data_IF_454573330990
#
_entry.id   IF_454573330990
#
_cell.length_a   1.000
_cell.length_b   1.000
_cell.length_c   1.000
_cell.angle_alpha   90.00
_cell.angle_beta   90.00
_cell.angle_gamma   90.00
#
_symmetry.space_group_name_H-M   'P 1'
#
loop_
_entity.id
_entity.type
_entity.pdbx_description
1 polymer ?
#
# COMPACT_ATOMS: atom_id res chain seq x y z
N UNK A 1 -18.31 -4.64 -2.64
CA UNK A 1 -19.42 -3.40 -3.27
C UNK A 1 -19.75 -3.66 -4.78
N UNK A 2 -18.34 -3.97 -5.32
CA UNK A 2 -18.72 -4.09 -6.89
C UNK A 2 -18.83 -5.55 -7.41
N UNK A 3 -18.58 -6.55 -6.70
CA UNK A 3 -19.30 -8.01 -6.41
C UNK A 3 -20.69 -7.84 -6.54
N UNK A 4 -21.10 -7.38 -5.60
CA UNK A 4 -22.82 -7.62 -5.57
C UNK A 4 -23.62 -6.81 -7.06
N UNK A 5 -22.89 -5.50 -7.57
CA UNK A 5 -23.06 -4.91 -8.61
C UNK A 5 -22.67 -6.12 -9.98
N UNK A 6 -21.89 -6.58 -10.15
CA UNK A 6 -21.30 -6.73 -11.30
C UNK A 6 -22.67 -8.63 -11.31
N UNK A 7 -22.72 -8.77 -10.01
CA UNK A 7 -23.27 -10.39 -10.20
C UNK A 7 -24.96 -10.03 -10.48
N UNK A 8 -25.45 -8.89 -10.42
CA UNK A 8 -26.86 -8.30 -10.50
C UNK A 8 -26.64 -7.35 -11.51
N UNK A 9 -26.40 -7.18 -12.86
CA UNK A 9 -26.59 -6.56 -13.58
C UNK A 9 -27.48 -5.71 -13.98
N UNK A 10 -28.79 -6.12 -13.73
CA UNK A 10 -30.20 -5.57 -13.85
C UNK A 10 -30.88 -4.68 -12.77
N UNK A 11 -29.91 -5.04 -11.79
CA UNK A 11 -30.67 -3.86 -10.73
C UNK A 11 -29.97 -2.77 -10.57
N UNK A 12 -29.37 -2.12 -11.91
CA UNK A 12 -29.01 -1.12 -11.46
C UNK A 12 -27.67 -0.52 -10.83
N UNK A 13 -26.79 0.48 -10.88
CA UNK A 13 -26.33 1.08 -9.73
C UNK A 13 -26.96 1.98 -8.63
N UNK A 14 -27.86 2.98 -9.77
CA UNK A 14 -28.38 3.64 -8.73
C UNK A 14 -29.08 3.12 -7.31
N UNK A 15 -29.88 2.16 -7.68
CA UNK A 15 -31.08 1.39 -6.63
C UNK A 15 -29.99 1.14 -5.51
N UNK A 16 -29.27 0.29 -6.13
CA UNK A 16 -28.26 -0.57 -4.99
C UNK A 16 -27.66 0.53 -3.89
N UNK A 17 -26.95 2.03 -4.56
CA UNK A 17 -26.66 2.61 -4.07
C UNK A 17 -27.54 3.63 -2.71
N UNK A 18 -28.78 4.05 -3.25
CA UNK A 18 -30.03 4.39 -2.42
C UNK A 18 -30.18 3.44 -1.35
N UNK A 19 -30.32 2.07 -1.52
CA UNK A 19 -30.47 0.92 -0.42
C UNK A 19 -29.61 1.06 0.47
N UNK A 20 -28.10 1.33 0.70
CA UNK A 20 -27.22 1.33 1.07
C UNK A 20 -26.68 2.68 1.48
N UNK A 21 -27.60 3.66 1.19
CA UNK A 21 -27.40 5.38 1.16
C UNK A 21 -26.24 5.82 1.45
N UNK A 22 -25.48 5.36 0.15
CA UNK A 22 -24.28 5.48 -0.63
C UNK A 22 -24.45 6.86 -1.73
N UNK A 23 -23.53 7.88 -1.28
CA UNK A 23 -23.77 9.10 -2.56
C UNK A 23 -23.25 8.26 -3.32
N UNK A 24 -24.11 8.30 -4.88
CA UNK A 24 -22.98 7.77 -6.19
C UNK A 24 -21.88 8.43 -6.83
N UNK A 25 -21.74 9.54 -6.23
CA UNK A 25 -20.10 10.22 -6.49
C UNK A 25 -18.89 9.60 -5.66
N UNK A 26 -19.33 8.92 -4.67
CA UNK A 26 -18.81 8.01 -3.57
C UNK A 26 -18.13 6.55 -4.28
N UNK A 27 -19.26 6.14 -4.81
CA UNK A 27 -18.89 4.97 -5.72
C UNK A 27 -18.06 5.27 -7.41
N UNK A 28 -18.63 6.18 -7.51
CA UNK A 28 -17.81 6.40 -9.00
C UNK A 28 -15.95 6.72 -8.47
N UNK A 29 -15.68 7.86 -8.06
CA UNK A 29 -14.70 8.37 -7.10
C UNK A 29 -13.62 6.80 -6.76
N UNK A 30 -14.04 5.84 -6.11
CA UNK A 30 -13.89 4.16 -5.60
C UNK A 30 -13.59 3.74 -6.86
N UNK A 31 -14.44 3.90 -8.13
CA UNK A 31 -14.44 3.16 -8.82
C UNK A 31 -13.38 3.65 -10.11
N UNK A 32 -13.25 4.91 -10.20
CA UNK A 32 -12.04 5.47 -10.42
C UNK A 32 -10.59 5.06 -9.83
N UNK A 33 -10.64 5.25 -8.79
CA UNK A 33 -9.35 4.68 -8.16
C UNK A 33 -8.97 3.47 -7.92
N UNK A 34 -10.25 2.60 -8.44
CA UNK A 34 -9.63 1.35 -9.16
C UNK A 34 -9.32 1.21 -10.45
N UNK A 35 -9.93 1.54 -11.53
CA UNK A 35 -9.30 1.51 -12.36
C UNK A 35 -8.14 2.20 -13.08
N UNK A 36 -7.91 3.65 -12.33
CA UNK A 36 -6.77 4.78 -12.51
C UNK A 36 -6.09 4.61 -11.37
N UNK A 37 -5.14 3.21 -10.72
CA UNK A 37 -4.40 3.27 -9.79
C UNK A 37 -3.32 4.89 -9.71
N UNK A 38 -3.31 5.25 -8.86
CA UNK A 38 -2.02 6.61 -8.83
C UNK A 38 -0.68 6.15 -9.14
N UNK A 39 0.05 7.63 -9.95
CA UNK A 39 1.08 6.66 -10.51
C UNK A 39 2.24 6.33 -9.52
N UNK A 40 2.12 6.31 -8.33
CA UNK A 40 2.65 5.83 -6.96
C UNK A 40 2.21 4.31 -7.07
N UNK A 41 0.89 3.82 -7.07
CA UNK A 41 0.52 2.74 -7.45
C UNK A 41 1.36 1.56 -8.82
N UNK A 42 1.27 2.26 -10.05
CA UNK A 42 1.75 1.61 -11.46
C UNK A 42 3.22 1.99 -10.68
N UNK A 43 4.07 2.40 -10.47
CA UNK A 43 5.47 2.19 -9.75
C UNK A 43 5.60 1.00 -8.73
N UNK A 44 4.63 0.72 -7.84
CA UNK A 44 4.66 -0.22 -7.23
C UNK A 44 4.46 -1.20 -7.84
N UNK A 45 3.37 -1.32 -8.39
CA UNK A 45 2.93 -2.44 -9.31
C UNK A 45 4.28 -2.94 -10.10
N UNK A 46 4.77 -1.97 -11.11
CA UNK A 46 6.04 -2.13 -11.50
C UNK A 46 7.26 -2.68 -10.83
N UNK A 47 7.64 -2.70 -9.79
CA UNK A 47 8.44 -2.80 -8.66
C UNK A 47 8.16 -4.40 -8.15
N UNK A 48 6.64 -4.62 -7.81
CA UNK A 48 6.54 -5.61 -7.15
C UNK A 48 6.99 -6.95 -8.47
N UNK A 49 6.73 -6.56 -9.70
CA UNK A 49 6.86 -7.66 -10.58
C UNK A 49 8.63 -7.45 -10.97
N UNK A 50 9.50 -6.71 -10.86
CA UNK A 50 10.70 -7.16 -11.10
C UNK A 50 10.84 -7.13 -9.63
N UNK A 51 10.40 -7.68 -8.60
CA UNK A 51 10.95 -8.57 -7.26
C UNK A 51 10.57 -10.02 -7.10
N UNK A 52 9.13 -10.20 -8.32
CA UNK A 52 8.21 -11.87 -8.65
C UNK A 52 9.84 -11.98 -9.46
N UNK A 53 10.09 -11.46 -10.57
CA UNK A 53 11.40 -11.73 -11.21
C UNK A 53 12.65 -12.40 -10.65
N UNK A 54 13.01 -11.65 -9.42
CA UNK A 54 14.28 -11.70 -9.00
C UNK A 54 13.82 -12.79 -7.75
N UNK A 55 12.58 -12.64 -7.24
CA UNK A 55 12.71 -14.06 -6.11
C UNK A 55 12.78 -15.54 -7.49
N UNK A 56 11.64 -15.42 -7.96
CA UNK A 56 11.73 -16.69 -9.40
C UNK A 56 13.38 -17.20 -9.47
N UNK A 57 13.56 -15.97 -10.39
CA UNK A 57 15.56 -16.46 -10.60
C UNK A 57 16.13 -16.87 -9.46
N UNK A 58 16.05 -16.75 -7.72
CA UNK A 58 16.77 -17.12 -6.28
C UNK A 58 15.35 -18.49 -6.63
N UNK A 59 14.54 -19.22 -6.74
CA UNK A 59 14.35 -20.13 -6.66
C UNK A 59 13.49 -20.39 -5.45
N UNK A 60 12.68 -19.02 -4.73
CA UNK A 60 12.30 -18.34 -3.81
C UNK A 60 13.27 -18.22 -2.53
N UNK A 61 14.13 -18.27 -3.03
CA UNK A 61 14.96 -18.81 -1.19
C UNK A 61 15.48 -17.00 -1.07
N UNK A 62 15.35 -16.27 -1.93
CA UNK A 62 15.65 -14.80 -1.51
C UNK A 62 14.70 -14.03 -0.81
N UNK A 63 14.73 -13.93 0.74
CA UNK A 63 14.11 -12.61 1.69
C UNK A 63 14.36 -11.39 0.99
N UNK A 64 13.22 -10.48 1.05
CA UNK A 64 13.65 -8.96 1.56
C UNK A 64 14.62 -8.27 1.16
N UNK A 65 16.19 -8.69 2.31
CA UNK A 65 17.40 -8.20 2.18
C UNK A 65 18.10 -8.65 1.00
N UNK A 66 17.95 -9.68 0.95
CA UNK A 66 18.60 -9.94 -0.98
C UNK A 66 17.68 -9.46 -1.91
N UNK A 67 16.77 -9.57 -2.12
CA UNK A 67 16.09 -8.86 -3.01
C UNK A 67 16.32 -7.41 -3.13
N UNK A 68 16.05 -6.73 -2.08
CA UNK A 68 17.07 -5.44 -2.28
C UNK A 68 18.15 -4.70 -2.66
N UNK A 69 19.31 -6.02 -1.98
CA UNK A 69 20.87 -5.86 -2.37
C UNK A 69 20.70 -6.56 -3.75
N UNK A 70 19.80 -7.42 -4.92
CA UNK A 70 19.68 -7.55 -6.41
C UNK A 70 19.03 -6.30 -6.72
N UNK A 71 18.14 -5.85 -6.58
CA UNK A 71 17.48 -4.44 -7.33
C UNK A 71 18.36 -3.15 -7.33
N UNK A 72 19.29 -3.22 -6.27
CA UNK A 72 20.11 -2.23 -6.05
C UNK A 72 21.72 -2.04 -6.76
N UNK A 73 22.20 -3.26 -6.87
CA UNK A 73 22.98 -3.86 -8.46
C UNK A 73 22.43 -3.71 -9.40
N UNK A 74 21.22 -4.02 -9.92
CA UNK A 74 20.18 -3.50 -11.24
C UNK A 74 20.25 -2.21 -11.09
N UNK A 75 20.60 -1.09 -10.08
CA UNK A 75 20.48 0.26 -10.10
C UNK A 75 19.67 0.58 -9.94
N UNK A 76 18.38 -0.27 -9.30
CA UNK A 76 16.95 0.37 -9.14
C UNK A 76 17.03 0.74 -7.33
N UNK A 77 16.99 2.14 -7.36
CA UNK A 77 17.22 2.73 -5.53
C UNK A 77 15.91 3.07 -5.33
N UNK A 78 15.92 1.54 -4.50
CA UNK A 78 14.06 1.58 -3.36
C UNK A 78 14.75 1.31 -2.01
N UNK A 79 14.21 2.32 -0.92
CA UNK A 79 14.06 1.77 0.10
C UNK A 79 13.58 0.41 0.82
N UNK A 80 14.58 -0.13 1.52
CA UNK A 80 14.31 -1.47 2.24
C UNK A 80 13.18 -1.75 2.21
N UNK A 81 12.44 -0.75 3.57
CA UNK A 81 10.89 -0.95 3.67
C UNK A 81 10.08 -1.19 2.69
N UNK A 82 10.35 -0.46 1.35
CA UNK A 82 9.63 -0.43 0.60
C UNK A 82 9.46 -1.98 0.03
N UNK A 83 10.56 -2.08 -0.26
CA UNK A 83 10.66 -3.55 -1.05
C UNK A 83 10.42 -4.95 -0.07
N UNK A 84 10.49 -4.73 1.36
CA UNK A 84 9.35 -5.44 2.75
C UNK A 84 8.03 -5.35 2.47
N UNK A 85 7.86 -4.06 2.39
CA UNK A 85 6.09 -4.18 1.87
C UNK A 85 5.70 -5.02 1.02
N UNK A 86 6.40 -4.84 -0.38
CA UNK A 86 5.89 -5.04 -1.56
C UNK A 86 5.85 -6.71 -1.41
N UNK A 87 7.25 -7.53 -0.97
CA UNK A 87 7.05 -8.82 -0.65
C UNK A 87 5.95 -9.19 0.34
N UNK A 88 5.30 -8.78 1.52
CA UNK A 88 4.38 -9.20 2.31
C UNK A 88 3.51 -8.96 1.68
N UNK A 89 2.68 -7.54 0.64
CA UNK A 89 1.53 -7.63 -0.31
C UNK A 89 1.57 -8.14 -0.97
N UNK A 90 2.62 -8.83 -1.83
CA UNK A 90 2.61 -10.01 -2.95
C UNK A 90 2.69 -11.57 -2.56
N UNK A 91 2.99 -11.49 -1.30
CA UNK A 91 2.86 -13.09 -0.77
C UNK A 91 4.01 -13.80 -0.68
N UNK A 92 5.08 -12.81 -1.05
CA UNK A 92 6.64 -13.62 -1.03
C UNK A 92 7.10 -13.44 -0.11
N UNK A 93 7.81 -14.59 0.50
CA UNK A 93 8.92 -14.73 1.84
C UNK A 93 9.94 -15.45 1.12
N UNK A 94 11.19 -15.19 1.85
CA UNK A 94 12.07 -16.25 1.54
C UNK A 94 12.61 -17.21 2.46
N UNK A 95 13.78 -18.32 2.34
CA UNK A 95 13.44 -19.23 3.38
C UNK A 95 14.61 -18.63 4.03
N UNK A 96 14.34 -18.11 5.28
CA UNK A 96 15.04 -17.34 6.97
C UNK A 96 15.59 -18.84 7.56
N UNK A 97 16.34 -19.42 8.52
CA UNK A 97 16.76 -19.53 9.09
C UNK A 97 15.68 -18.82 10.29
N UNK A 98 14.89 -19.66 10.84
CA UNK A 98 13.74 -18.97 12.05
C UNK A 98 15.31 -17.87 13.06
N UNK A 99 14.09 -16.48 12.17
CA UNK A 99 14.63 -15.71 13.94
C UNK A 99 13.37 -14.82 13.65
N UNK A 100 12.26 -14.45 14.33
CA UNK A 100 11.18 -14.10 14.52
C UNK A 100 11.21 -12.96 14.73
N UNK A 101 11.14 -12.22 14.34
CA UNK A 101 11.30 -10.54 14.27
C UNK A 101 9.87 -10.24 15.83
N UNK A 102 10.77 -9.98 16.54
CA UNK A 102 10.02 -9.83 17.91
C UNK A 102 8.86 -8.47 17.20
N UNK A 103 7.80 -9.11 17.47
CA UNK A 103 7.00 -7.63 17.44
C UNK A 103 7.20 -6.69 18.69
N UNK A 104 7.48 -5.04 18.48
CA UNK A 104 7.17 -4.40 19.22
C UNK A 104 5.92 -4.36 20.13
N UNK A 105 5.84 -5.56 21.53
CA UNK A 105 5.11 -5.61 22.45
C UNK A 105 4.49 -4.14 22.52
N UNK A 106 3.21 -3.39 22.08
CA UNK A 106 3.35 -2.26 22.08
C UNK A 106 2.26 -1.65 23.61
N UNK A 107 2.59 -3.09 24.57
CA UNK A 107 2.50 -2.81 26.05
C UNK A 107 3.03 -2.39 27.11
N UNK A 108 4.41 -1.85 26.53
CA UNK A 108 4.52 -0.81 28.03
C UNK A 108 4.69 0.44 27.39
N UNK A 109 3.69 0.98 27.89
CA UNK A 109 3.31 2.33 28.82
C UNK A 109 4.46 2.84 29.53
N UNK A 110 5.20 3.63 29.46
CA UNK A 110 5.92 4.44 30.19
C UNK A 110 4.72 5.78 30.58
N UNK A 111 4.61 5.58 32.07
CA UNK A 111 3.88 6.38 32.89
C UNK A 111 4.88 7.78 32.72
N UNK A 112 4.23 8.69 31.52
CA UNK A 112 5.08 10.28 31.49
C UNK A 112 3.97 11.06 32.31
N UNK A 113 5.15 11.72 33.47
CA UNK A 113 3.69 13.13 34.59
C UNK A 113 3.94 13.92 33.51
N UNK A 114 2.52 14.39 33.30
CA UNK A 114 2.30 16.08 32.56
C UNK A 114 3.06 16.93 32.45
N UNK A 115 3.96 17.50 32.36
CA UNK A 115 4.22 18.88 31.51
C UNK A 115 5.12 18.93 30.44
N UNK A 116 4.94 19.39 29.84
CA UNK A 116 6.34 19.97 28.72
C UNK A 116 5.53 19.26 27.15
N UNK A 117 5.21 19.95 26.42
CA UNK A 117 4.85 21.27 25.39
C UNK A 117 4.27 21.72 24.81
N UNK A 118 3.06 22.43 24.54
CA UNK A 118 2.04 23.05 23.91
C UNK A 118 3.06 23.98 22.63
N UNK A 119 3.67 23.90 21.80
CA UNK A 119 4.04 25.39 21.08
C UNK A 119 3.97 25.19 19.63
N UNK A 120 3.12 25.69 19.45
CA UNK A 120 2.61 26.10 18.17
C UNK A 120 3.75 26.23 17.18
N UNK A 121 3.30 25.73 15.29
CA UNK A 121 4.17 26.17 14.23
C UNK A 121 2.87 26.35 13.15
N UNK A 122 2.35 27.41 12.73
CA UNK A 122 1.28 27.35 12.08
C UNK A 122 1.88 27.39 10.54
N UNK A 123 0.95 26.51 9.50
CA UNK A 123 1.09 26.72 8.07
C UNK A 123 2.57 26.54 7.19
N UNK A 124 2.53 25.57 6.24
CA UNK A 124 1.80 25.82 4.84
C UNK A 124 2.29 24.97 4.20
N UNK A 125 1.04 24.37 3.12
CA UNK A 125 1.61 23.12 2.25
C UNK A 125 0.60 22.26 1.46
N UNK A 126 -0.60 22.77 1.42
CA UNK A 126 -1.57 22.56 0.12
C UNK A 126 -0.75 21.68 -1.06
N UNK A 127 -0.71 20.88 -0.99
CA UNK A 127 -0.57 20.31 -2.71
C UNK A 127 -2.30 19.85 -3.26
N UNK A 128 -2.49 20.86 -3.85
CA UNK A 128 -4.03 20.70 -5.10
C UNK A 128 -3.27 20.02 -6.38
N UNK A 129 -4.31 18.67 -6.19
CA UNK A 129 -4.42 18.34 -7.34
C UNK A 129 -5.45 18.94 -8.68
N UNK A 130 -4.50 20.11 -9.40
CA UNK A 130 -4.92 20.75 -10.58
C UNK A 130 -5.03 19.74 -11.66
N UNK A 131 -5.81 19.68 -12.43
CA UNK A 131 -6.16 18.75 -13.61
C UNK A 131 -6.52 20.21 -14.49
N UNK A 132 -5.55 20.11 -15.61
CA UNK A 132 -6.21 21.42 -16.71
C UNK A 132 -7.11 20.59 -18.02
N UNK A 133 -8.26 21.20 -18.64
CA UNK A 133 -9.33 21.25 -19.85
C UNK A 133 -7.78 21.93 -20.34
#
# INVERSE_FOLDING_TARGET
MTALINEHPHLGVEPVLRELNIPSSTYYRWRQAEKEPCERRRRDAELTDRIRQVHDESGGIYGSPRVHAVLKREGVHVGRKRVERLMRQAGLAGISPGGARASPDVTRTPIWPLTWYNAASPRTGQTGCGSPT
#
